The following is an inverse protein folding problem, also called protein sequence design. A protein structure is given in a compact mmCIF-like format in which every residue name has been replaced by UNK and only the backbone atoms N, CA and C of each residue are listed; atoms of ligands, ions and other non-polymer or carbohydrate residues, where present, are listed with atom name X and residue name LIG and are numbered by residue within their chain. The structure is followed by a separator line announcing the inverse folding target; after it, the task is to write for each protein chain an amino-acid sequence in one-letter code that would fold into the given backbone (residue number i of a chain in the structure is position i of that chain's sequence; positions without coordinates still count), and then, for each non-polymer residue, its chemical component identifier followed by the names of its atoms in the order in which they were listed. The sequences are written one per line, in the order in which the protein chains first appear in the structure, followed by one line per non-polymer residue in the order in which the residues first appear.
data_IF_316002752910
#
_entry.id   IF_316002752910
#
_cell.length_a   1.000
_cell.length_b   1.000
_cell.length_c   1.000
_cell.angle_alpha   90.00
_cell.angle_beta   90.00
_cell.angle_gamma   90.00
#
_symmetry.space_group_name_H-M   'P 1'
#
loop_
_entity.id
_entity.type
_entity.pdbx_description
1 polymer ?
#
# COMPACT_ATOMS: atom_id res chain seq x y z
N UNK A 1 -0.43 7.02 10.29
CA UNK A 1 -1.75 7.26 11.28
C UNK A 1 -2.50 8.33 12.35
N UNK A 2 -2.01 9.47 11.85
CA UNK A 2 -2.18 10.66 12.23
C UNK A 2 -1.78 11.71 13.49
N UNK A 3 -0.28 10.76 13.39
CA UNK A 3 0.75 11.27 14.71
C UNK A 3 1.62 11.69 14.24
N UNK A 4 1.38 12.12 13.24
CA UNK A 4 2.36 13.70 12.57
C UNK A 4 3.98 13.07 11.81
N UNK A 5 4.00 11.56 11.94
CA UNK A 5 5.19 11.08 11.25
C UNK A 5 5.14 10.64 9.48
N UNK A 6 6.30 10.49 9.38
CA UNK A 6 6.10 10.30 7.33
C UNK A 6 6.10 8.42 7.99
N UNK A 7 4.55 8.00 7.54
CA UNK A 7 4.33 6.29 7.20
C UNK A 7 4.44 6.27 5.50
N UNK A 8 4.95 4.93 5.42
CA UNK A 8 5.46 4.60 3.97
C UNK A 8 4.18 3.40 3.61
N UNK A 9 3.60 3.26 2.59
CA UNK A 9 2.96 2.10 1.78
C UNK A 9 3.34 1.63 0.87
N UNK A 10 3.85 0.26 0.68
CA UNK A 10 4.61 -0.41 -0.21
C UNK A 10 3.96 -1.43 -1.18
N UNK A 11 4.02 -1.50 -2.53
CA UNK A 11 2.82 -2.00 -3.24
C UNK A 11 4.17 -3.09 -3.66
N UNK A 12 3.58 -3.83 -4.46
CA UNK A 12 4.59 -4.74 -5.23
C UNK A 12 4.22 -5.81 -6.20
N UNK A 13 4.34 -6.85 -6.29
CA UNK A 13 4.22 -8.04 -7.69
C UNK A 13 4.51 -7.64 -8.60
N UNK A 14 5.12 -8.08 -9.70
CA UNK A 14 5.29 -8.60 -11.25
C UNK A 14 5.22 -10.05 -11.73
N UNK A 15 4.41 -9.95 -12.80
CA UNK A 15 4.61 -11.23 -13.60
C UNK A 15 4.70 -11.29 -14.51
N UNK A 16 5.48 -9.87 -15.27
CA UNK A 16 6.46 -10.21 -16.56
C UNK A 16 7.62 -10.49 -17.11
N UNK A 17 8.01 -12.00 -15.86
CA UNK A 17 8.99 -12.59 -15.87
C UNK A 17 8.64 -14.26 -16.81
N UNK A 18 9.74 -14.53 -16.94
CA UNK A 18 9.56 -15.66 -18.07
C UNK A 18 9.63 -16.81 -16.99
N UNK A 19 8.99 -18.10 -17.58
CA UNK A 19 8.17 -19.13 -17.10
C UNK A 19 9.24 -19.73 -15.82
N UNK A 20 10.14 -19.69 -16.23
CA UNK A 20 11.01 -20.63 -15.34
C UNK A 20 11.35 -19.78 -14.01
N UNK A 21 11.50 -18.45 -14.02
CA UNK A 21 11.72 -18.07 -12.81
C UNK A 21 10.38 -17.82 -11.91
N UNK A 22 9.27 -18.07 -12.22
CA UNK A 22 8.23 -18.03 -11.21
C UNK A 22 7.51 -16.84 -11.72
N UNK A 23 6.42 -16.08 -10.91
CA UNK A 23 5.65 -15.14 -11.14
C UNK A 23 6.54 -14.26 -9.28
N UNK A 24 6.67 -12.74 -9.19
CA UNK A 24 7.11 -12.35 -8.09
C UNK A 24 5.70 -12.16 -7.47
N UNK A 25 4.92 -12.64 -6.59
CA UNK A 25 3.30 -12.78 -6.39
C UNK A 25 3.48 -12.73 -5.12
N UNK A 26 3.83 -12.78 -3.84
CA UNK A 26 3.76 -12.85 -2.79
C UNK A 26 3.67 -11.63 -2.14
N UNK A 27 3.33 -10.40 -2.85
CA UNK A 27 3.21 -8.98 -1.86
C UNK A 27 2.11 -8.91 -1.86
N UNK A 28 1.33 -8.46 -0.57
CA UNK A 28 -0.05 -8.41 0.00
C UNK A 28 0.03 -6.71 0.00
N UNK A 29 0.82 -5.87 -0.29
CA UNK A 29 1.50 -4.31 0.09
C UNK A 29 2.09 -4.52 1.38
N UNK A 30 2.94 -3.46 2.26
CA UNK A 30 3.23 -3.25 3.18
C UNK A 30 2.58 -2.10 3.72
N UNK A 31 2.71 -1.60 5.30
CA UNK A 31 2.29 -0.55 5.99
C UNK A 31 3.65 -0.58 6.71
N UNK A 32 4.65 0.48 6.68
CA UNK A 32 5.97 0.76 7.39
C UNK A 32 5.81 2.19 8.40
N UNK A 33 5.26 1.97 9.90
CA UNK A 33 5.27 3.37 10.43
C UNK A 33 6.49 4.08 10.72
N UNK A 34 6.64 4.63 10.49
CA UNK A 34 7.69 5.63 10.29
C UNK A 34 8.12 6.45 11.86
N UNK A 35 9.49 6.51 12.59
CA UNK A 35 9.20 7.13 13.59
C UNK A 35 9.90 8.43 13.67
N UNK A 36 10.06 8.95 12.66
CA UNK A 36 10.03 10.73 12.31
C UNK A 36 11.65 10.99 11.98
N UNK A 37 12.46 10.05 12.25
CA UNK A 37 13.64 10.28 12.38
C UNK A 37 14.67 9.25 11.19
N UNK A 38 13.15 9.10 9.98
CA UNK A 38 13.95 8.09 9.36
C UNK A 38 14.13 6.54 9.37
N UNK A 39 13.84 5.99 10.50
CA UNK A 39 13.47 4.88 11.09
C UNK A 39 12.08 4.52 10.55
N UNK A 40 11.90 3.40 9.95
CA UNK A 40 10.94 2.52 9.76
C UNK A 40 10.60 0.99 10.19
N UNK A 41 9.43 1.04 11.00
CA UNK A 41 8.93 -0.50 11.42
C UNK A 41 7.68 -0.95 10.49
N UNK A 42 7.74 -2.08 10.51
CA UNK A 42 6.66 -3.13 9.14
C UNK A 42 5.58 -2.99 10.29
N UNK A 43 4.25 -2.98 10.10
CA UNK A 43 3.04 -3.11 10.68
C UNK A 43 2.58 -4.54 10.02
N UNK A 44 2.11 -4.99 11.37
CA UNK A 44 1.27 -6.61 10.99
C UNK A 44 0.40 -6.20 10.23
N UNK A 45 0.19 -7.10 9.36
CA UNK A 45 -1.30 -7.17 8.37
C UNK A 45 -2.61 -7.27 9.72
N UNK A 46 -2.55 -8.19 10.34
CA UNK A 46 -3.66 -7.71 11.23
C UNK A 46 -3.74 -6.41 12.07
N UNK A 47 -2.71 -5.62 12.03
CA UNK A 47 -2.97 -4.73 12.95
C UNK A 47 -3.02 -3.61 11.56
N UNK A 48 -2.34 -3.60 10.69
CA UNK A 48 -2.90 -2.73 9.16
C UNK A 48 -4.11 -2.92 8.40
N UNK A 49 -4.83 -3.72 8.49
CA UNK A 49 -5.76 -4.47 7.81
C UNK A 49 -5.88 -4.47 6.19
N UNK A 50 -4.58 -3.76 5.99
CA UNK A 50 -3.72 -3.83 4.75
C UNK A 50 -3.63 -4.71 3.53
N UNK A 51 -4.14 -4.75 2.38
CA UNK A 51 -4.43 -6.12 1.19
C UNK A 51 -4.68 -5.34 0.16
N UNK A 52 -3.58 -5.05 -0.65
CA UNK A 52 -3.39 -4.83 -1.97
C UNK A 52 -2.68 -6.62 -2.86
N UNK A 53 -3.67 -7.17 -3.55
CA UNK A 53 -4.11 -8.52 -4.41
C UNK A 53 -3.55 -7.58 -5.71
N UNK A 54 -2.52 -8.48 -6.38
CA UNK A 54 -2.01 -8.24 -8.10
C UNK A 54 -1.29 -7.09 -8.09
N UNK A 55 -0.77 -6.95 -9.38
CA UNK A 55 0.95 -6.32 -9.66
C UNK A 55 0.27 -4.64 -9.34
N UNK A 56 0.99 -4.09 -8.37
CA UNK A 56 1.00 -2.42 -8.05
C UNK A 56 1.49 -1.55 -9.55
N UNK A 57 1.08 -0.66 -9.98
CA UNK A 57 1.62 -0.11 -10.98
C UNK A 57 2.42 1.41 -10.73
N UNK A 58 1.33 2.05 -10.08
CA UNK A 58 1.37 3.65 -9.19
C UNK A 58 0.49 3.36 -8.11
N UNK A 59 1.04 4.40 -7.41
CA UNK A 59 -0.03 4.73 -6.41
C UNK A 59 0.15 6.46 -5.86
N UNK A 60 -1.30 6.75 -5.60
CA UNK A 60 -1.31 8.01 -5.46
C UNK A 60 -2.47 8.66 -4.78
N UNK A 61 -2.25 9.82 -3.49
CA UNK A 61 -3.62 9.96 -2.56
C UNK A 61 -3.82 11.39 -3.56
N UNK A 62 -5.39 11.13 -3.09
CA UNK A 62 -6.14 11.78 -3.19
C UNK A 62 -7.34 12.41 -1.56
N UNK A 63 -7.48 13.50 -2.51
CA UNK A 63 -8.58 13.64 -1.17
C UNK A 63 -10.14 13.80 -1.78
N UNK A 64 -11.03 12.68 -0.69
CA UNK A 64 -12.45 12.52 -1.09
C UNK A 64 -13.35 13.84 -0.86
N UNK A 65 -14.63 14.25 -1.21
CA UNK A 65 -15.67 15.43 -0.80
C UNK A 65 -15.69 14.84 0.57
N UNK A 66 -15.30 14.65 1.31
CA UNK A 66 -15.69 14.86 2.48
C UNK A 66 -14.66 15.04 3.37
N UNK A 67 -12.90 15.37 2.95
CA UNK A 67 -12.12 15.65 3.36
C UNK A 67 -11.19 14.41 3.65
N UNK A 68 -11.84 12.91 3.68
CA UNK A 68 -10.46 11.70 3.60
C UNK A 68 -9.98 12.03 2.83
N UNK A 69 -8.80 11.03 3.04
CA UNK A 69 -7.38 10.63 2.47
C UNK A 69 -7.22 9.37 2.10
N UNK A 70 -7.58 9.89 0.55
CA UNK A 70 -7.49 8.52 -0.02
C UNK A 70 -6.47 7.81 -0.89
N UNK A 71 -6.33 6.63 -0.92
CA UNK A 71 -4.97 6.05 -1.59
C UNK A 71 -5.49 5.27 -2.78
N UNK A 72 -5.35 6.05 -4.25
CA UNK A 72 -5.46 5.32 -5.49
C UNK A 72 -4.46 4.27 -5.64
N UNK A 73 -4.91 2.89 -5.91
CA UNK A 73 -3.18 1.78 -6.26
C UNK A 73 -4.34 1.51 -7.92
N UNK A 74 -3.27 1.46 -8.96
CA UNK A 74 -3.35 1.53 -10.22
C UNK A 74 -2.86 0.16 -10.41
N UNK A 75 -3.44 -1.09 -10.94
CA UNK A 75 -2.94 -1.98 -10.71
C UNK A 75 -2.93 -3.11 -12.39
N UNK A 76 -1.94 -3.74 -12.61
CA UNK A 76 -1.83 -4.52 -13.78
C UNK A 76 -3.00 -5.08 -14.21
N UNK A 77 -3.37 -4.77 -15.88
CA UNK A 77 -4.78 -5.47 -16.47
C UNK A 77 -5.51 -5.72 -15.47
N UNK A 78 -6.06 -5.14 -14.25
CA UNK A 78 -7.20 -5.26 -13.04
C UNK A 78 -7.77 -3.70 -12.85
N UNK A 79 -8.70 -3.97 -12.57
CA UNK A 79 -9.68 -2.57 -11.72
C UNK A 79 -8.74 -2.04 -10.58
N UNK A 80 -8.71 -0.69 -10.53
CA UNK A 80 -8.11 0.69 -9.50
C UNK A 80 -8.72 0.08 -8.16
N UNK A 81 -7.97 0.11 -7.45
CA UNK A 81 -8.22 -0.14 -6.05
C UNK A 81 -8.48 1.27 -5.41
N UNK A 82 -8.87 1.56 -4.37
CA UNK A 82 -8.89 2.56 -3.53
C UNK A 82 -8.46 1.91 -2.10
N UNK A 83 -8.20 2.39 -1.69
CA UNK A 83 -7.54 2.43 0.35
C UNK A 83 -7.83 3.81 0.91
N UNK A 84 -8.79 3.61 2.10
CA UNK A 84 -8.96 4.62 2.89
C UNK A 84 -7.88 4.68 3.86
N UNK A 85 -7.17 6.00 4.20
CA UNK A 85 -7.20 5.87 5.45
C UNK A 85 -7.74 5.99 6.71
N UNK A 86 -7.69 5.42 7.60
CA UNK A 86 -8.65 5.28 9.18
C UNK A 86 -6.86 6.23 10.00
N UNK A 87 -7.57 7.19 10.91
CA UNK A 87 -6.88 7.55 12.00
C UNK A 87 -7.62 6.78 13.19
N UNK A 88 -6.62 5.96 13.35
CA UNK A 88 -6.97 5.52 15.04
C UNK A 88 -7.47 6.68 15.74
N UNK A 89 -8.53 6.81 16.22
CA UNK A 89 -8.29 7.69 17.86
C UNK A 89 -8.11 6.73 19.01
#
# INVERSE_FOLDING_TARGET
DGDGKTDLLVGGNFYGVIPVLGRYDASYGLLLRGDGKGGFTAVDMAESNLVIDGQVRDMKMLRGPKGERLIVVARNNDKVMVLRQTTRR
#
